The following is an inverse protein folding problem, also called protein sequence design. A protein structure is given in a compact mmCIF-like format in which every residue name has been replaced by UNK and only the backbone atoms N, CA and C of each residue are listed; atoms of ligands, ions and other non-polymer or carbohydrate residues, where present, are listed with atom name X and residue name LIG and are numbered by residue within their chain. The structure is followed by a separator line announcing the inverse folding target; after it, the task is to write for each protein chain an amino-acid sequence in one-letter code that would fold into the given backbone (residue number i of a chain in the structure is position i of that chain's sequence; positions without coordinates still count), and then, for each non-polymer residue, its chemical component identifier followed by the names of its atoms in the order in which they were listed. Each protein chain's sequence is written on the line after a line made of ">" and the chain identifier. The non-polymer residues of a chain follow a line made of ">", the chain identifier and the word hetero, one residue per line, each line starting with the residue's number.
data_IF_273688849233
#
_entry.id   IF_273688849233
#
_cell.length_a   1.000
_cell.length_b   1.000
_cell.length_c   1.000
_cell.angle_alpha   90.00
_cell.angle_beta   90.00
_cell.angle_gamma   90.00
#
_symmetry.space_group_name_H-M   'P 1'
#
loop_
_entity.id
_entity.type
_entity.pdbx_description
1 polymer ?
#
# COMPACT_ATOMS: atom_id res chain seq x y z
N UNK A 1 -27.87 -5.30 27.04
CA UNK A 1 -27.15 -4.34 26.69
C UNK A 1 -27.03 -3.50 25.86
N UNK A 2 -27.97 -2.76 25.09
CA UNK A 2 -28.72 -2.11 24.12
C UNK A 2 -27.91 -1.85 22.93
N UNK A 3 -28.03 -2.73 22.05
CA UNK A 3 -27.19 -2.73 20.84
C UNK A 3 -27.35 -1.50 20.02
N UNK A 4 -26.80 0.01 19.79
CA UNK A 4 -27.18 0.82 19.00
C UNK A 4 -26.51 1.04 18.07
N UNK A 5 -26.84 0.04 17.02
CA UNK A 5 -25.77 0.14 15.81
C UNK A 5 -26.62 0.77 14.91
N UNK A 6 -25.79 1.78 13.83
CA UNK A 6 -26.30 2.37 13.29
C UNK A 6 -26.16 2.38 12.01
N UNK A 7 -27.09 2.11 10.75
CA UNK A 7 -26.64 1.92 9.22
C UNK A 7 -25.83 2.72 8.55
N UNK A 8 -24.54 2.52 8.33
CA UNK A 8 -23.70 3.60 7.48
C UNK A 8 -23.41 3.03 5.58
N UNK A 9 -23.99 3.83 5.08
CA UNK A 9 -24.34 3.93 3.65
C UNK A 9 -23.61 4.93 2.68
N UNK A 10 -22.38 4.34 2.33
CA UNK A 10 -21.36 4.91 1.11
C UNK A 10 -21.41 3.92 0.06
N UNK A 11 -20.60 4.65 -1.00
CA UNK A 11 -20.61 4.34 -2.69
C UNK A 11 -19.44 3.68 -2.50
N UNK A 12 -19.04 2.24 -3.42
CA UNK A 12 -17.60 1.97 -3.63
C UNK A 12 -17.89 1.28 -4.99
N UNK A 13 -16.48 1.16 -5.89
CA UNK A 13 -16.85 0.48 -6.95
C UNK A 13 -17.57 -1.15 -6.78
N UNK A 14 -17.95 -1.59 -8.14
CA UNK A 14 -18.56 -2.59 -7.78
C UNK A 14 -17.52 -3.83 -7.46
N UNK A 15 -16.49 -4.07 -8.47
CA UNK A 15 -15.06 -4.97 -7.83
C UNK A 15 -15.05 -4.89 -6.53
N UNK A 16 -14.85 -3.91 -6.09
CA UNK A 16 -14.24 -3.51 -4.65
C UNK A 16 -15.20 -4.03 -3.69
N UNK A 17 -16.38 -3.95 -3.82
CA UNK A 17 -17.57 -4.55 -3.21
C UNK A 17 -17.40 -6.13 -3.26
N UNK A 18 -17.37 -7.00 -4.63
CA UNK A 18 -17.28 -8.11 -4.99
C UNK A 18 -16.30 -8.35 -4.15
N UNK A 19 -14.57 -8.00 -4.32
CA UNK A 19 -13.90 -8.58 -3.09
C UNK A 19 -13.44 -8.56 -1.85
N UNK A 20 -14.99 -7.43 -1.37
CA UNK A 20 -15.14 -7.67 0.18
C UNK A 20 -16.09 -8.70 0.46
N UNK A 21 -17.02 -9.29 -0.54
CA UNK A 21 -17.85 -10.21 -0.38
C UNK A 21 -17.08 -11.32 -0.42
N UNK A 22 -16.37 -11.99 -0.98
CA UNK A 22 -15.14 -12.97 -1.11
C UNK A 22 -14.34 -12.86 -0.24
N UNK A 23 -13.91 -11.98 0.46
CA UNK A 23 -12.99 -11.66 1.42
C UNK A 23 -13.82 -11.94 2.74
N UNK A 24 -15.14 -11.64 2.85
CA UNK A 24 -15.58 -11.90 4.15
C UNK A 24 -16.78 -13.57 4.27
N UNK A 25 -16.73 -14.01 3.26
CA UNK A 25 -17.27 -15.22 3.26
C UNK A 25 -15.82 -16.22 3.30
N UNK A 26 -15.00 -15.97 3.06
CA UNK A 26 -13.37 -16.53 3.34
C UNK A 26 -13.10 -16.19 4.72
N UNK A 27 -13.63 -15.68 5.52
CA UNK A 27 -13.62 -15.33 6.96
C UNK A 27 -14.82 -15.91 7.58
N UNK A 28 -15.96 -16.32 7.14
CA UNK A 28 -17.13 -16.75 7.75
C UNK A 28 -18.10 -16.02 8.43
N UNK A 29 -17.58 -14.36 8.17
CA UNK A 29 -18.29 -13.52 9.01
C UNK A 29 -18.87 -12.72 7.48
N UNK A 30 -19.98 -11.66 8.33
CA UNK A 30 -20.74 -11.12 7.82
C UNK A 30 -19.97 -9.75 6.86
N UNK A 31 -20.94 -9.54 5.44
CA UNK A 31 -20.11 -8.33 5.32
C UNK A 31 -19.71 -6.91 5.44
N UNK A 32 -21.09 -6.52 6.81
CA UNK A 32 -20.39 -5.75 7.14
C UNK A 32 -19.87 -5.44 8.70
N UNK A 33 -19.61 -6.95 9.04
CA UNK A 33 -18.87 -7.12 10.12
C UNK A 33 -17.39 -6.82 9.12
N UNK A 34 -16.82 -7.68 8.32
CA UNK A 34 -15.49 -7.40 7.63
C UNK A 34 -15.32 -5.99 7.05
N UNK A 35 -16.12 -5.45 6.91
CA UNK A 35 -15.56 -3.55 6.71
C UNK A 35 -15.43 -3.18 7.78
N UNK A 36 -16.44 -3.60 8.93
CA UNK A 36 -16.18 -2.94 10.35
C UNK A 36 -14.85 -3.24 10.45
N UNK A 37 -14.43 -4.14 10.80
CA UNK A 37 -12.80 -5.18 10.81
C UNK A 37 -11.81 -4.05 10.19
N UNK A 38 -11.78 -4.09 8.78
CA UNK A 38 -11.29 -3.40 7.93
C UNK A 38 -11.06 -1.76 8.52
N UNK A 39 -12.29 -1.57 8.81
CA UNK A 39 -12.13 0.49 8.90
C UNK A 39 -11.40 0.51 10.90
N UNK A 40 -11.69 -1.05 11.24
CA UNK A 40 -10.79 -0.59 12.58
C UNK A 40 -9.65 -0.50 12.78
N UNK A 41 -9.14 -1.44 11.40
CA UNK A 41 -7.48 -1.87 11.31
C UNK A 41 -7.32 -0.77 10.55
N UNK A 42 -7.67 -0.06 9.66
CA UNK A 42 -6.91 1.28 8.82
C UNK A 42 -6.60 2.07 10.03
N UNK A 43 -7.95 2.51 11.02
CA UNK A 43 -7.72 4.12 11.93
C UNK A 43 -6.92 3.40 13.30
N UNK A 44 -6.86 1.88 12.89
CA UNK A 44 -5.47 1.96 14.23
C UNK A 44 -4.18 2.16 13.58
N UNK A 45 -4.01 2.42 11.78
CA UNK A 45 -2.73 2.95 11.51
C UNK A 45 -2.77 4.31 11.34
N UNK A 46 -4.20 4.66 11.40
CA UNK A 46 -4.14 6.41 11.46
C UNK A 46 -4.02 7.20 13.05
N UNK A 47 -4.11 5.69 13.93
CA UNK A 47 -4.35 6.64 15.61
C UNK A 47 -2.89 6.41 16.06
N UNK A 48 -2.05 5.56 15.62
CA UNK A 48 -0.59 5.29 16.16
C UNK A 48 0.51 6.53 15.68
N UNK A 49 -0.06 7.55 16.63
CA UNK A 49 0.52 8.46 17.00
C UNK A 49 0.87 8.48 18.31
N UNK A 50 0.11 8.03 19.25
CA UNK A 50 0.05 8.21 20.72
C UNK A 50 0.31 6.42 20.96
N UNK A 51 0.32 5.55 22.04
CA UNK A 51 0.62 4.62 22.85
C UNK A 51 0.70 3.24 21.90
N UNK A 52 2.46 2.54 21.92
CA UNK A 52 2.81 1.38 22.21
C UNK A 52 2.37 0.59 21.92
N UNK A 53 3.44 -0.24 20.94
CA UNK A 53 3.54 -1.99 21.05
C UNK A 53 2.51 -2.56 21.71
N UNK A 54 1.95 -3.14 20.58
CA UNK A 54 1.42 -4.66 20.86
C UNK A 54 2.00 -5.47 19.83
N UNK A 55 2.80 -5.94 19.04
CA UNK A 55 2.97 -6.74 17.92
C UNK A 55 2.29 -8.03 17.61
N UNK A 56 1.16 -8.10 16.75
CA UNK A 56 0.90 -9.04 15.79
C UNK A 56 1.16 -9.06 14.70
N UNK A 57 1.72 -10.33 13.71
CA UNK A 57 2.26 -10.24 12.56
C UNK A 57 1.46 -9.85 11.55
N UNK A 58 1.46 -8.47 11.08
CA UNK A 58 0.27 -8.07 9.98
C UNK A 58 0.16 -9.39 8.53
N UNK A 59 -0.93 -9.25 8.49
CA UNK A 59 -1.53 -10.19 7.09
C UNK A 59 -1.66 -9.14 5.92
N UNK A 60 -0.81 -9.22 5.27
CA UNK A 60 -0.76 -7.64 4.37
C UNK A 60 -1.39 -6.54 4.48
N UNK A 61 -1.07 -5.75 3.92
CA UNK A 61 -1.14 -4.18 3.52
C UNK A 61 -0.21 -3.17 4.04
N UNK A 62 1.16 -3.43 4.19
CA UNK A 62 2.22 -2.46 4.53
C UNK A 62 3.04 -2.78 3.33
N UNK A 63 3.95 -2.05 2.30
CA UNK A 63 5.46 -1.86 1.44
C UNK A 63 6.26 -2.76 2.34
N UNK A 64 6.55 -3.81 2.11
CA UNK A 64 7.58 -4.68 2.95
C UNK A 64 8.84 -3.88 1.99
N UNK A 65 8.98 -3.13 1.03
CA UNK A 65 9.86 -3.33 0.31
C UNK A 65 9.94 -1.28 0.08
N UNK A 66 9.86 -0.38 0.81
CA UNK A 66 8.72 0.31 0.87
C UNK A 66 8.10 1.43 1.30
N UNK A 67 9.65 2.47 1.72
CA UNK A 67 9.21 3.46 2.06
C UNK A 67 7.95 4.63 2.12
N UNK A 68 7.02 5.12 2.30
CA UNK A 68 5.96 6.00 1.97
C UNK A 68 6.53 7.03 1.75
N UNK A 69 5.85 7.99 1.24
CA UNK A 69 6.20 9.21 0.35
C UNK A 69 6.63 10.08 1.73
N UNK A 70 5.49 10.40 2.74
CA UNK A 70 6.29 11.01 3.18
C UNK A 70 7.53 10.91 4.28
N UNK A 71 7.77 9.48 4.61
CA UNK A 71 9.42 9.15 5.06
C UNK A 71 10.20 9.87 4.22
N UNK A 72 10.18 9.69 2.71
CA UNK A 72 11.00 9.54 1.93
C UNK A 72 10.91 11.52 2.15
N UNK A 73 10.27 12.15 2.14
CA UNK A 73 10.37 13.48 2.35
C UNK A 73 10.79 14.28 3.63
N UNK A 74 10.57 13.51 4.50
CA UNK A 74 11.64 13.26 5.77
C UNK A 74 12.58 13.17 5.79
N UNK A 75 13.16 12.32 4.75
CA UNK A 75 14.49 11.51 5.20
C UNK A 75 15.03 12.63 4.19
N UNK A 76 14.93 13.06 2.97
CA UNK A 76 15.48 14.24 2.08
C UNK A 76 15.52 15.31 2.57
N UNK A 77 14.71 16.05 3.63
CA UNK A 77 14.36 17.16 4.37
C UNK A 77 15.64 17.26 5.74
N UNK A 78 16.19 15.50 6.45
CA UNK A 78 16.99 15.68 7.25
C UNK A 78 18.34 16.45 7.68
N UNK A 79 19.08 16.56 6.27
CA UNK A 79 20.12 17.03 5.91
C UNK A 79 19.95 18.56 5.98
N UNK A 80 18.91 19.54 5.56
CA UNK A 80 18.29 20.74 5.65
C UNK A 80 17.38 20.81 4.89
N UNK A 81 16.98 22.02 5.04
CA UNK A 81 16.27 22.85 3.67
C UNK A 81 16.29 22.66 2.78
N UNK A 82 15.60 22.28 1.32
CA UNK A 82 15.83 21.95 0.49
C UNK A 82 14.36 23.05 -0.60
N UNK A 83 14.63 23.01 -1.58
CA UNK A 83 13.66 23.86 -2.60
C UNK A 83 13.01 23.01 -3.09
N UNK A 84 12.04 23.08 -3.59
CA UNK A 84 10.90 22.54 -4.36
C UNK A 84 11.44 21.69 -5.67
N UNK A 85 12.50 22.34 -6.50
CA UNK A 85 12.95 21.40 -7.50
C UNK A 85 14.01 20.46 -6.87
N UNK A 86 14.70 20.94 -6.05
CA UNK A 86 16.23 20.05 -5.11
C UNK A 86 15.17 18.94 -4.68
N UNK A 87 14.04 18.94 -3.79
CA UNK A 87 13.62 18.11 -3.21
C UNK A 87 12.80 17.06 -4.40
N UNK A 88 11.58 17.50 -5.03
CA UNK A 88 11.89 16.47 -6.39
C UNK A 88 12.67 15.80 -6.97
N UNK A 89 13.92 16.58 -7.22
CA UNK A 89 14.94 15.48 -7.60
C UNK A 89 15.17 14.30 -7.10
N UNK A 90 15.68 14.48 -5.92
CA UNK A 90 16.08 13.81 -4.53
C UNK A 90 14.78 12.63 -4.00
N UNK A 91 13.70 12.82 -4.03
CA UNK A 91 12.37 11.99 -3.74
C UNK A 91 12.27 10.76 -5.03
N UNK A 92 12.60 11.73 -6.55
CA UNK A 92 12.23 10.69 -7.67
C UNK A 92 13.51 10.16 -7.90
N UNK A 93 14.46 10.67 -7.77
CA UNK A 93 16.12 9.67 -7.66
C UNK A 93 15.46 8.74 -6.92
N UNK A 94 15.41 8.45 -5.50
CA UNK A 94 15.84 7.48 -4.85
C UNK A 94 14.45 6.59 -5.41
N UNK A 95 12.94 6.88 -6.11
CA UNK A 95 12.16 6.12 -6.60
C UNK A 95 12.80 5.50 -7.70
N UNK A 96 13.57 5.87 -8.63
CA UNK A 96 14.04 6.06 -9.98
C UNK A 96 14.81 4.28 -9.56
N UNK A 97 15.93 4.61 -8.62
CA UNK A 97 16.93 3.60 -8.53
C UNK A 97 16.38 2.44 -7.48
N UNK A 98 15.20 2.14 -7.43
CA UNK A 98 14.35 1.32 -6.51
C UNK A 98 13.59 0.79 -7.53
N UNK A 99 12.97 1.54 -8.44
CA UNK A 99 11.89 1.24 -9.48
C UNK A 99 13.34 -0.23 -10.33
N UNK A 100 14.64 0.46 -10.73
CA UNK A 100 15.34 -0.36 -11.38
C UNK A 100 15.66 -1.49 -10.89
N UNK A 101 15.95 -1.50 -9.45
CA UNK A 101 16.08 -2.83 -8.34
C UNK A 101 14.66 -4.00 -8.74
N UNK A 102 13.58 -3.38 -8.52
CA UNK A 102 12.38 -3.77 -8.91
C UNK A 102 12.66 -4.37 -9.99
N UNK A 103 13.08 -4.14 -11.09
CA UNK A 103 12.76 -4.01 -12.41
C UNK A 103 14.22 -5.55 -12.73
N UNK A 104 14.87 -5.61 -11.84
CA UNK A 104 16.13 -6.41 -12.36
C UNK A 104 15.65 -7.67 -11.50
N UNK A 105 15.02 -7.40 -10.06
CA UNK A 105 15.03 -8.51 -9.65
C UNK A 105 13.73 -9.42 -10.27
N UNK A 106 12.51 -8.83 -11.04
CA UNK A 106 11.77 -9.25 -11.85
C UNK A 106 12.04 -9.88 -13.50
N UNK A 107 13.25 -9.68 -13.84
CA UNK A 107 13.84 -9.87 -14.98
C UNK A 107 14.58 -10.87 -14.63
N UNK A 108 15.09 -11.40 -13.37
CA UNK A 108 16.32 -12.13 -13.05
C UNK A 108 14.93 -13.64 -12.82
N UNK A 109 13.99 -13.05 -11.90
CA UNK A 109 13.12 -14.12 -11.99
C UNK A 109 12.42 -14.40 -13.27
N UNK A 110 12.13 -14.13 -14.22
CA UNK A 110 11.85 -14.31 -16.26
C UNK A 110 10.59 -13.72 -15.99
N UNK A 111 9.72 -12.81 -14.98
CA UNK A 111 8.72 -12.42 -15.26
C UNK A 111 8.42 -11.30 -16.02
N UNK A 112 9.81 -10.49 -15.89
CA UNK A 112 9.12 -9.32 -16.87
C UNK A 112 10.54 -9.51 -18.03
N UNK A 113 10.49 -8.43 -18.86
CA UNK A 113 11.52 -8.33 -20.00
C UNK A 113 11.55 -7.07 -20.79
N UNK A 114 12.80 -6.67 -20.92
CA UNK A 114 12.94 -5.23 -21.81
C UNK A 114 12.21 -5.44 -23.57
N UNK A 115 11.04 -4.75 -24.28
CA UNK A 115 11.05 -5.01 -25.42
C UNK A 115 11.76 -3.75 -26.15
N UNK A 116 13.04 -4.11 -26.81
CA UNK A 116 13.27 -3.05 -27.69
C UNK A 116 13.32 -2.68 -28.50
N UNK A 117 12.13 -3.14 -29.06
CA UNK A 117 10.87 -2.32 -30.58
C UNK A 117 9.85 -1.42 -29.93
N UNK A 118 9.45 -1.69 -29.04
CA UNK A 118 8.71 -1.25 -28.36
C UNK A 118 9.11 0.12 -27.62
N UNK A 119 9.96 -0.24 -27.15
CA UNK A 119 11.02 1.03 -26.02
C UNK A 119 9.95 0.69 -24.58
N UNK A 120 10.26 -0.11 -23.62
CA UNK A 120 9.93 -0.94 -22.42
C UNK A 120 9.91 -2.25 -22.17
N UNK A 121 8.92 -2.22 -20.58
CA UNK A 121 8.78 -3.32 -20.37
C UNK A 121 8.05 -4.19 -20.64
N UNK A 122 7.47 -5.15 -20.65
CA UNK A 122 6.58 -6.14 -21.15
C UNK A 122 6.52 -7.31 -19.79
N UNK A 123 5.71 -7.60 -19.35
CA UNK A 123 5.33 -9.03 -19.25
C UNK A 123 5.69 -9.83 -19.55
N UNK A 124 6.27 -11.10 -19.21
CA UNK A 124 6.71 -12.78 -19.69
C UNK A 124 5.75 -13.61 -19.24
N UNK A 125 4.55 -13.88 -20.13
CA UNK A 125 3.69 -14.86 -20.08
C UNK A 125 4.47 -16.13 -20.37
N UNK A 126 3.92 -17.04 -18.98
CA UNK A 126 5.18 -18.36 -19.09
C UNK A 126 5.18 -19.14 -20.54
#
# INVERSE_FOLDING_TARGET
>A
MSDDRRSVKTYVPAEQKDRWREHADELDMSQSEFVRTMVQAGRRGFSTVESEKTAEPDPTGSDPKGQSLETRVETALADGPLSWEELVETVVGDFEDRLEDALDALQDRNRVRYNGRKGGYTLTDE
#
